data_IF_138433704129
#
_entry.id   IF_138433704129
#
_cell.length_a   1.000
_cell.length_b   1.000
_cell.length_c   1.000
_cell.angle_alpha   90.00
_cell.angle_beta   90.00
_cell.angle_gamma   90.00
#
_symmetry.space_group_name_H-M   'P 1'
#
loop_
_entity.id
_entity.type
_entity.pdbx_description
1 polymer ?
#
# COMPACT_ATOMS: atom_id res chain seq x y z
N UNK A 1 60.38 20.39 49.33
CA UNK A 1 59.60 21.42 49.28
C UNK A 1 58.22 21.34 48.04
N UNK A 2 58.03 20.98 48.97
CA UNK A 2 55.76 20.77 48.65
C UNK A 2 55.35 21.01 47.62
N UNK A 3 54.83 20.46 46.52
CA UNK A 3 53.90 20.59 45.50
C UNK A 3 52.41 19.90 46.52
N UNK A 4 51.16 20.91 46.35
CA UNK A 4 50.09 20.33 46.87
C UNK A 4 49.41 19.27 46.07
N UNK A 5 48.61 18.46 46.01
CA UNK A 5 47.61 17.50 45.96
C UNK A 5 46.45 18.67 45.59
N UNK A 6 45.78 18.03 44.35
CA UNK A 6 44.32 16.97 43.90
C UNK A 6 43.79 17.13 44.80
N UNK A 7 42.46 17.32 44.78
CA UNK A 7 41.36 16.83 45.28
C UNK A 7 39.83 16.97 44.00
N UNK A 8 39.95 15.58 44.17
CA UNK A 8 38.81 15.16 43.01
C UNK A 8 37.81 14.73 44.06
N UNK A 9 36.48 15.32 43.23
CA UNK A 9 35.46 15.65 44.15
C UNK A 9 34.18 14.27 43.56
N UNK A 10 33.92 12.87 44.39
CA UNK A 10 33.35 11.44 43.95
C UNK A 10 32.16 12.46 43.18
N UNK A 11 31.88 11.97 41.94
CA UNK A 11 30.49 11.13 41.64
C UNK A 11 29.43 10.83 42.73
N UNK A 12 28.22 11.52 42.84
CA UNK A 12 26.45 11.19 44.19
C UNK A 12 26.25 9.61 42.42
N UNK A 13 26.34 8.50 43.21
CA UNK A 13 25.77 7.48 42.47
C UNK A 13 24.52 7.71 42.98
N UNK A 14 23.32 8.20 42.15
CA UNK A 14 22.01 7.90 42.30
C UNK A 14 21.30 6.37 42.58
N UNK A 15 21.41 5.73 43.73
CA UNK A 15 20.01 4.22 43.73
C UNK A 15 19.08 4.22 43.70
N UNK A 16 18.66 3.67 42.80
CA UNK A 16 17.11 3.52 42.60
C UNK A 16 17.15 1.94 43.49
N UNK A 17 16.76 2.24 45.04
CA UNK A 17 15.60 0.99 45.58
C UNK A 17 14.61 1.03 45.06
N UNK A 18 14.20 -0.09 45.02
CA UNK A 18 13.15 -0.71 44.31
C UNK A 18 12.25 -2.06 44.95
N UNK A 19 12.16 -1.43 46.20
CA UNK A 19 11.59 -2.21 47.46
C UNK A 19 10.00 -2.03 46.82
N UNK A 20 9.39 -3.04 46.09
CA UNK A 20 7.83 -3.61 45.93
C UNK A 20 7.40 -4.54 47.05
N UNK A 21 7.04 -4.34 47.89
CA UNK A 21 6.73 -5.14 49.28
C UNK A 21 5.61 -6.30 48.37
N UNK A 22 6.20 -7.53 49.57
CA UNK A 22 5.22 -8.39 49.00
C UNK A 22 3.95 -8.54 49.29
N UNK A 23 2.85 -8.82 48.71
CA UNK A 23 1.65 -9.14 49.35
C UNK A 23 1.28 -10.09 49.81
N UNK A 24 0.94 -10.91 50.41
CA UNK A 24 0.30 -11.73 50.74
C UNK A 24 -1.27 -11.68 51.57
N UNK A 25 -1.90 -12.13 51.04
CA UNK A 25 -3.70 -12.91 51.06
C UNK A 25 -4.43 -12.75 50.30
N UNK A 26 -4.68 -14.69 50.50
CA UNK A 26 -5.52 -15.31 49.70
C UNK A 26 -6.26 -15.70 50.94
N UNK A 27 -7.36 -16.30 50.64
CA UNK A 27 -8.81 -17.07 51.58
C UNK A 27 -9.31 -16.27 52.73
N UNK A 28 -10.60 -15.79 52.93
CA UNK A 28 -11.78 -16.50 53.09
C UNK A 28 -12.73 -15.75 53.12
N UNK A 29 -13.85 -16.16 52.13
CA UNK A 29 -15.35 -15.86 52.76
C UNK A 29 -15.86 -16.90 53.79
N UNK A 30 -16.46 -17.27 54.38
CA UNK A 30 -18.10 -16.37 54.47
C UNK A 30 -18.83 -16.06 55.74
N UNK A 31 -20.05 -15.31 55.41
CA UNK A 31 -20.87 -15.46 56.58
C UNK A 31 -22.00 -14.06 56.34
N UNK A 32 -22.92 -13.87 56.06
CA UNK A 32 -24.08 -13.11 56.54
C UNK A 32 -24.06 -13.47 57.90
N UNK A 33 -24.85 -12.63 59.04
CA UNK A 33 -26.16 -12.33 59.04
C UNK A 33 -26.92 -11.08 59.10
N UNK A 34 -28.46 -10.77 59.02
CA UNK A 34 -28.57 -9.84 59.20
C UNK A 34 -28.72 -9.33 60.41
N UNK A 35 -29.15 -7.86 60.14
CA UNK A 35 -29.33 -6.57 61.00
C UNK A 35 -30.02 -5.23 60.57
N UNK A 36 -31.14 -4.96 61.23
CA UNK A 36 -31.97 -3.54 60.21
C UNK A 36 -31.17 -2.54 61.24
N UNK A 37 -32.07 -1.53 60.65
CA UNK A 37 -32.53 -0.10 61.15
C UNK A 37 -31.60 1.09 61.16
N UNK A 38 -31.90 1.96 59.88
CA UNK A 38 -30.95 3.37 60.05
C UNK A 38 -31.84 4.30 59.07
N UNK A 39 -33.16 4.79 59.22
CA UNK A 39 -33.47 5.60 58.64
C UNK A 39 -32.79 6.82 58.91
N UNK A 40 -31.74 8.03 58.13
CA UNK A 40 -32.17 9.13 57.91
C UNK A 40 -31.75 9.82 56.58
N UNK A 41 -32.46 10.34 55.48
CA UNK A 41 -33.09 11.57 55.65
C UNK A 41 -31.83 12.48 55.43
N UNK A 42 -31.88 12.76 54.32
CA UNK A 42 -31.37 14.13 53.86
C UNK A 42 -31.62 14.78 52.67
N UNK A 43 -32.16 15.96 52.60
CA UNK A 43 -32.68 16.88 51.33
C UNK A 43 -32.00 17.33 51.26
N UNK A 44 -31.17 17.78 49.89
CA UNK A 44 -30.61 18.94 49.42
C UNK A 44 -29.68 18.69 48.29
N UNK A 45 -29.88 19.40 46.97
CA UNK A 45 -30.59 20.89 46.65
C UNK A 45 -31.03 20.42 44.85
N UNK A 46 -31.97 20.68 44.51
CA UNK A 46 -32.00 20.65 43.17
C UNK A 46 -31.36 21.93 43.01
N UNK A 47 -30.37 21.74 41.34
CA UNK A 47 -29.78 23.61 41.24
C UNK A 47 -31.18 23.98 40.00
N UNK A 48 -31.96 24.99 39.71
CA UNK A 48 -32.68 25.90 39.19
C UNK A 48 -31.72 25.78 38.21
N UNK A 49 -31.55 26.13 36.77
CA UNK A 49 -31.25 26.59 35.42
C UNK A 49 -32.22 27.11 35.26
N UNK A 50 -31.43 28.24 34.90
CA UNK A 50 -32.05 29.25 34.17
C UNK A 50 -32.98 29.04 33.03
N UNK A 51 -34.17 29.26 32.58
CA UNK A 51 -34.68 29.96 30.99
C UNK A 51 -33.78 30.26 30.17
N UNK A 52 -33.17 30.20 29.39
CA UNK A 52 -32.71 30.96 28.16
C UNK A 52 -33.84 30.91 27.12
N UNK A 53 -33.95 31.88 27.01
CA UNK A 53 -35.26 32.39 25.98
C UNK A 53 -34.44 32.55 24.88
N UNK A 54 -34.68 31.75 23.55
CA UNK A 54 -34.06 31.97 22.14
C UNK A 54 -35.47 32.93 21.64
N UNK A 55 -34.52 33.77 21.20
CA UNK A 55 -34.91 34.90 20.55
C UNK A 55 -35.66 33.97 18.55
N UNK A 56 -36.54 34.24 18.13
CA UNK A 56 -37.23 33.29 17.17
C UNK A 56 -36.31 34.18 15.72
N UNK A 57 -35.66 33.85 15.27
CA UNK A 57 -34.88 34.83 14.37
C UNK A 57 -35.87 34.46 12.61
N UNK A 58 -37.01 35.36 12.52
CA UNK A 58 -36.86 35.07 11.10
C UNK A 58 -36.53 35.18 9.96
N UNK A 59 -36.34 34.07 9.42
CA UNK A 59 -35.73 34.00 8.17
C UNK A 59 -36.66 34.69 6.95
N UNK A 60 -36.38 35.32 6.17
CA UNK A 60 -37.05 36.07 5.15
C UNK A 60 -37.26 34.92 3.84
N UNK A 61 -38.43 35.20 3.54
CA UNK A 61 -38.45 34.17 2.12
C UNK A 61 -37.72 34.90 1.13
N UNK A 62 -36.73 34.40 0.93
CA UNK A 62 -35.80 34.77 -0.81
C UNK A 62 -37.40 34.55 -1.84
N UNK A 63 -38.00 35.27 -2.70
CA UNK A 63 -38.40 35.19 -3.91
C UNK A 63 -37.39 34.85 -4.61
N UNK A 64 -37.61 33.51 -5.60
CA UNK A 64 -36.55 33.55 -6.70
C UNK A 64 -37.33 34.11 -7.46
N UNK A 65 -36.88 34.41 -8.53
CA UNK A 65 -37.33 35.57 -9.82
C UNK A 65 -36.95 34.04 -10.83
N UNK A 66 -38.67 33.64 -11.66
CA UNK A 66 -38.81 33.01 -12.59
C UNK A 66 -37.92 33.40 -13.81
N UNK A 67 -37.00 32.76 -13.87
CA UNK A 67 -36.08 32.68 -15.70
C UNK A 67 -36.95 32.83 -16.84
N UNK A 68 -37.36 33.36 -17.45
CA UNK A 68 -38.34 33.19 -18.82
C UNK A 68 -36.63 32.80 -19.60
N UNK A 69 -37.28 31.43 -20.01
CA UNK A 69 -36.15 31.37 -21.01
C UNK A 69 -37.22 31.33 -22.47
N UNK A 70 -35.89 32.30 -23.21
CA UNK A 70 -36.98 32.19 -24.19
C UNK A 70 -36.64 31.00 -25.70
N UNK A 71 -37.92 30.32 -25.98
CA UNK A 71 -38.41 29.48 -26.81
C UNK A 71 -36.80 29.76 -28.53
N UNK A 72 -36.10 29.06 -27.95
CA UNK A 72 -35.40 29.40 -29.80
C UNK A 72 -35.92 28.67 -30.59
N UNK A 73 -36.18 29.11 -31.65
CA UNK A 73 -36.86 28.82 -32.85
C UNK A 73 -35.27 27.49 -33.73
N UNK A 74 -35.25 26.81 -33.75
CA UNK A 74 -34.42 25.69 -34.36
C UNK A 74 -34.76 25.84 -35.50
N UNK A 75 -34.14 26.30 -36.70
CA UNK A 75 -34.85 25.61 -37.77
C UNK A 75 -34.37 24.04 -38.49
N UNK A 76 -35.60 23.69 -38.85
CA UNK A 76 -35.64 22.65 -39.40
C UNK A 76 -34.82 22.22 -40.64
N UNK A 77 -33.72 21.62 -40.12
CA UNK A 77 -32.60 21.11 -41.51
C UNK A 77 -33.07 19.15 -41.54
N UNK A 78 -33.86 19.43 -43.07
CA UNK A 78 -33.69 18.58 -43.52
C UNK A 78 -33.23 17.04 -43.12
N UNK A 79 -33.89 15.87 -42.44
CA UNK A 79 -33.64 14.52 -42.92
C UNK A 79 -32.78 14.09 -43.85
N UNK A 80 -31.46 13.93 -44.08
CA UNK A 80 -30.71 13.45 -44.70
C UNK A 80 -30.52 11.71 -44.06
N UNK A 81 -31.37 10.95 -44.86
CA UNK A 81 -31.83 9.43 -44.31
C UNK A 81 -30.15 9.02 -44.57
N UNK A 82 -29.14 8.68 -43.75
CA UNK A 82 -28.17 8.55 -43.31
C UNK A 82 -28.64 7.03 -42.74
N UNK A 83 -28.52 5.80 -43.38
CA UNK A 83 -27.95 4.63 -43.23
C UNK A 83 -28.18 4.03 -41.55
N UNK A 84 -28.41 2.91 -40.59
CA UNK A 84 -28.02 2.90 -39.58
C UNK A 84 -26.71 2.10 -39.68
N UNK A 85 -25.31 3.12 -39.95
CA UNK A 85 -24.23 2.70 -39.54
C UNK A 85 -23.88 2.28 -38.18
N UNK A 86 -23.62 0.35 -38.11
CA UNK A 86 -23.98 -0.35 -37.22
C UNK A 86 -22.77 0.25 -36.41
N UNK A 87 -23.02 0.15 -35.46
CA UNK A 87 -21.76 0.91 -34.14
C UNK A 87 -20.50 -0.12 -34.29
N UNK A 88 -19.70 1.19 -34.76
CA UNK A 88 -18.40 0.09 -35.33
C UNK A 88 -18.23 -0.07 -34.19
N UNK A 89 -17.88 -1.77 -34.49
CA UNK A 89 -16.70 -2.55 -33.26
C UNK A 89 -15.90 -2.08 -33.33
N UNK A 90 -15.37 -1.36 -32.11
CA UNK A 90 -14.30 -1.28 -31.98
C UNK A 90 -13.07 -1.96 -31.91
N UNK A 91 -12.18 -2.00 -32.87
CA UNK A 91 -11.24 -3.60 -33.09
C UNK A 91 -10.16 -3.50 -31.76
N UNK A 92 -10.27 -4.54 -31.41
CA UNK A 92 -9.49 -5.09 -29.76
C UNK A 92 -7.77 -4.33 -29.86
N UNK A 93 -7.78 -4.41 -31.41
CA UNK A 93 -6.60 -3.48 -31.10
C UNK A 93 -6.18 -2.20 -30.84
N UNK A 94 -7.28 -1.64 -30.45
CA UNK A 94 -6.97 0.04 -30.32
C UNK A 94 -7.00 0.02 -28.59
N UNK A 95 -7.51 -0.72 -27.94
CA UNK A 95 -7.87 -1.82 -26.34
C UNK A 95 -6.24 -1.72 -26.00
N UNK A 96 -5.45 -2.49 -26.91
CA UNK A 96 -4.23 -2.61 -26.69
C UNK A 96 -3.37 -1.59 -26.55
N UNK A 97 -3.25 -0.76 -28.00
CA UNK A 97 -2.56 0.25 -27.63
C UNK A 97 -2.45 1.48 -26.41
N UNK A 98 -4.19 1.74 -26.30
CA UNK A 98 -4.37 2.51 -24.84
C UNK A 98 -3.46 1.91 -23.72
N UNK A 99 -3.84 0.73 -23.68
CA UNK A 99 -2.73 0.06 -22.46
C UNK A 99 -1.27 0.37 -22.62
N UNK A 100 -0.43 -0.04 -23.84
CA UNK A 100 0.31 0.43 -23.86
C UNK A 100 1.29 2.05 -23.61
N UNK A 101 0.12 2.63 -23.96
CA UNK A 101 0.38 4.37 -23.41
C UNK A 101 -0.09 4.64 -21.62
N UNK A 102 -1.34 4.07 -21.47
CA UNK A 102 -1.01 4.52 -19.79
C UNK A 102 0.14 3.84 -19.21
N UNK A 103 0.55 2.51 -19.68
CA UNK A 103 1.68 2.28 -19.14
C UNK A 103 3.10 3.17 -18.93
N UNK A 104 3.15 3.92 -20.53
CA UNK A 104 3.97 4.84 -20.24
C UNK A 104 4.33 5.76 -19.29
N UNK A 105 3.13 6.14 -19.41
CA UNK A 105 2.98 7.08 -18.08
C UNK A 105 3.41 7.26 -16.44
N UNK A 106 3.49 5.88 -16.65
CA UNK A 106 4.04 5.22 -15.31
C UNK A 106 5.63 4.73 -15.81
N UNK A 107 6.38 5.53 -15.92
CA UNK A 107 8.04 4.97 -16.16
C UNK A 107 8.50 4.63 -14.81
N UNK A 108 9.04 3.67 -14.85
CA UNK A 108 9.71 3.13 -12.69
C UNK A 108 10.21 3.99 -12.45
N UNK A 109 11.25 4.75 -13.25
CA UNK A 109 11.90 5.20 -12.64
C UNK A 109 11.37 6.71 -11.70
N UNK A 110 9.88 7.12 -12.31
CA UNK A 110 8.90 8.14 -11.54
C UNK A 110 8.76 7.71 -10.59
N UNK A 111 8.40 6.38 -10.42
CA UNK A 111 8.03 5.64 -8.60
C UNK A 111 9.31 5.72 -8.15
N UNK A 112 10.30 5.62 -8.22
CA UNK A 112 11.58 5.23 -7.71
C UNK A 112 11.55 6.98 -7.23
N UNK A 113 11.89 8.28 -8.09
CA UNK A 113 11.97 9.59 -7.60
C UNK A 113 10.87 10.28 -6.68
N UNK A 114 9.20 9.38 -6.66
CA UNK A 114 8.39 9.77 -5.87
C UNK A 114 8.67 9.60 -4.61
N UNK A 115 8.90 7.85 -4.31
CA UNK A 115 9.56 6.94 -3.34
C UNK A 115 10.64 7.77 -2.59
N UNK A 116 12.17 8.25 -3.13
CA UNK A 116 12.95 9.01 -2.55
C UNK A 116 12.62 10.43 -2.39
N UNK A 117 11.75 11.52 -2.78
CA UNK A 117 11.02 12.29 -2.48
C UNK A 117 10.39 12.49 -1.12
N UNK A 118 9.39 11.50 -1.09
CA UNK A 118 8.64 10.97 0.06
C UNK A 118 9.74 10.15 1.43
N UNK A 119 10.05 9.70 0.68
CA UNK A 119 11.49 9.14 2.09
C UNK A 119 12.30 11.19 2.52
N UNK A 120 12.65 11.62 1.29
CA UNK A 120 13.36 12.50 1.97
C UNK A 120 12.60 13.70 2.64
N UNK A 121 11.16 13.43 2.61
CA UNK A 121 10.40 14.34 3.47
C UNK A 121 10.06 13.86 4.76
N UNK A 122 10.50 12.86 5.39
CA UNK A 122 10.35 12.15 6.40
C UNK A 122 11.01 12.98 7.47
N UNK A 123 12.22 13.11 7.43
CA UNK A 123 12.85 14.10 8.32
C UNK A 123 12.35 15.77 8.67
N UNK A 124 11.66 16.08 7.14
CA UNK A 124 10.78 17.71 7.68
C UNK A 124 9.84 17.56 8.06
N UNK A 125 9.21 16.47 7.76
CA UNK A 125 7.66 16.40 8.44
C UNK A 125 7.69 15.93 9.70
N UNK A 126 8.77 15.37 10.52
CA UNK A 126 9.18 14.97 11.93
C UNK A 126 8.91 16.27 12.74
N UNK A 127 9.43 17.69 12.33
CA UNK A 127 9.05 19.12 12.79
C UNK A 127 7.90 19.09 12.97
N UNK A 128 6.90 18.66 12.29
CA UNK A 128 6.05 18.86 12.09
C UNK A 128 4.04 18.04 13.15
N UNK A 129 5.00 16.74 12.82
CA UNK A 129 3.87 15.40 13.71
C UNK A 129 3.45 16.12 15.04
N UNK A 130 3.96 16.69 15.89
CA UNK A 130 3.51 16.77 17.31
C UNK A 130 2.02 17.86 16.67
N UNK A 131 2.49 19.10 16.27
CA UNK A 131 1.71 19.77 15.74
C UNK A 131 0.16 19.20 15.23
N UNK A 132 0.37 18.73 14.19
CA UNK A 132 -0.67 17.65 13.45
C UNK A 132 -1.52 17.21 14.14
N UNK A 133 -0.40 16.29 15.60
CA UNK A 133 -1.31 15.09 16.18
C UNK A 133 -2.08 16.08 17.43
N UNK A 134 -1.68 17.15 17.52
CA UNK A 134 -2.17 17.57 18.44
C UNK A 134 -3.82 18.39 17.72
N UNK A 135 -3.46 18.77 16.70
CA UNK A 135 -4.63 19.23 15.59
C UNK A 135 -6.27 18.46 15.74
N UNK A 136 -5.12 17.14 15.71
CA UNK A 136 -6.43 15.99 15.32
C UNK A 136 -7.23 15.45 16.41
N UNK A 137 -6.02 15.43 17.81
CA UNK A 137 -6.74 15.48 19.03
C UNK A 137 -7.47 16.35 20.01
N UNK A 138 -7.21 18.02 19.47
CA UNK A 138 -7.74 18.99 19.88
C UNK A 138 -9.45 19.24 18.85
N UNK A 139 -9.57 18.77 17.47
CA UNK A 139 -10.58 19.11 16.78
C UNK A 139 -10.91 17.72 16.14
N UNK A 140 -11.61 17.16 16.73
CA UNK A 140 -12.36 15.97 16.07
C UNK A 140 -13.32 16.04 15.19
N UNK A 141 -12.74 14.99 13.89
CA UNK A 141 -13.91 15.23 12.81
C UNK A 141 -15.57 14.73 13.04
N UNK A 142 -16.28 15.80 12.23
CA UNK A 142 -17.44 15.08 12.33
C UNK A 142 -17.54 13.71 12.35
N UNK A 143 -19.07 13.04 13.93
CA UNK A 143 -18.71 11.25 13.54
C UNK A 143 -18.82 10.93 11.73
N UNK A 144 -19.33 11.55 11.18
CA UNK A 144 -19.99 11.04 9.40
C UNK A 144 -18.71 10.63 8.71
N UNK A 145 -17.95 11.60 8.79
CA UNK A 145 -15.91 11.71 7.96
C UNK A 145 -15.43 10.65 9.26
N UNK A 146 -16.01 10.53 10.61
CA UNK A 146 -14.81 9.31 11.34
C UNK A 146 -15.66 8.02 10.54
N UNK A 147 -17.10 8.07 10.54
CA UNK A 147 -16.91 6.36 9.69
C UNK A 147 -17.09 6.21 8.68
N UNK A 148 -16.67 7.31 7.48
CA UNK A 148 -16.33 6.96 6.49
C UNK A 148 -14.89 6.98 6.42
N UNK A 149 -13.83 7.71 7.34
CA UNK A 149 -12.51 7.24 6.88
C UNK A 149 -12.66 5.72 7.94
N UNK A 150 -13.20 5.37 8.95
CA UNK A 150 -13.31 3.95 9.23
C UNK A 150 -13.48 2.76 8.41
N UNK A 151 -14.29 3.14 7.21
CA UNK A 151 -14.45 2.75 6.08
C UNK A 151 -13.51 2.76 5.31
N UNK A 152 -12.88 3.50 4.51
CA UNK A 152 -12.07 3.56 4.30
C UNK A 152 -10.63 2.42 4.17
N UNK A 153 -10.66 2.49 5.59
CA UNK A 153 -9.56 1.74 6.21
C UNK A 153 -9.82 0.10 6.10
N UNK A 154 -10.69 -0.16 5.89
CA UNK A 154 -10.87 -1.67 5.07
C UNK A 154 -9.84 -1.59 4.23
N UNK A 155 -9.87 -0.91 3.38
CA UNK A 155 -8.97 -1.21 2.15
C UNK A 155 -7.43 -1.25 2.04
N UNK A 156 -7.15 -1.10 3.51
CA UNK A 156 -5.77 -1.57 3.59
C UNK A 156 -5.92 -2.90 4.42
N UNK A 157 -6.86 -3.12 4.99
CA UNK A 157 -6.75 -4.50 5.92
C UNK A 157 -6.60 -5.92 4.83
N UNK A 158 -6.35 -7.16 5.52
CA UNK A 158 -6.67 -8.28 4.82
C UNK A 158 -7.57 -8.76 4.06
N UNK A 159 -8.57 -8.12 4.65
CA UNK A 159 -10.03 -8.51 4.44
C UNK A 159 -10.35 -7.96 3.31
N UNK A 160 -10.34 -6.39 3.46
CA UNK A 160 -10.62 -5.66 2.22
C UNK A 160 -9.78 -5.43 0.51
N UNK A 161 -8.49 -5.90 1.35
CA UNK A 161 -7.67 -6.66 -0.18
C UNK A 161 -7.85 -7.77 -0.45
N UNK A 162 -8.50 -9.07 0.31
CA UNK A 162 -9.41 -9.90 -0.47
C UNK A 162 -10.36 -10.23 -1.13
N UNK A 163 -11.56 -9.07 -0.54
CA UNK A 163 -12.21 -8.55 -1.24
C UNK A 163 -12.04 -7.64 -2.50
N UNK A 164 -11.31 -6.77 -2.55
CA UNK A 164 -10.78 -6.36 -3.62
C UNK A 164 -10.23 -7.52 -4.80
N UNK A 165 -9.57 -7.99 -4.48
CA UNK A 165 -9.06 -9.26 -5.69
C UNK A 165 -10.45 -9.99 -5.95
N UNK A 166 -11.06 -10.62 -4.63
CA UNK A 166 -12.10 -11.66 -5.36
C UNK A 166 -12.99 -10.43 -6.14
N UNK A 167 -12.92 -9.55 -6.15
CA UNK A 167 -14.37 -8.43 -6.98
C UNK A 167 -13.66 -8.53 -8.45
N UNK A 168 -12.19 -8.29 -8.73
CA UNK A 168 -11.47 -8.25 -10.00
C UNK A 168 -11.51 -9.64 -10.41
N UNK A 169 -11.77 -10.68 -9.72
CA UNK A 169 -11.82 -11.97 -10.14
C UNK A 169 -12.74 -12.40 -10.74
N UNK A 170 -13.92 -11.65 -9.86
CA UNK A 170 -15.57 -12.26 -10.52
C UNK A 170 -15.60 -11.09 -11.30
N UNK A 171 -15.62 -9.39 -11.38
CA UNK A 171 -16.56 -8.64 -11.97
C UNK A 171 -15.63 -8.67 -13.68
N UNK A 172 -14.03 -9.21 -13.80
CA UNK A 172 -13.35 -9.11 -14.76
C UNK A 172 -12.21 -10.03 -14.89
N UNK A 173 -13.09 -10.81 -15.56
CA UNK A 173 -12.56 -11.96 -16.25
C UNK A 173 -11.10 -11.88 -16.59
N UNK A 174 -11.04 -11.22 -17.70
CA UNK A 174 -9.56 -10.96 -18.57
C UNK A 174 -9.03 -9.96 -17.47
N UNK A 175 -9.00 -9.69 -16.36
CA UNK A 175 -8.41 -9.10 -15.66
C UNK A 175 -7.75 -10.01 -14.49
N UNK A 176 -8.46 -11.55 -14.49
CA UNK A 176 -7.71 -12.30 -13.43
C UNK A 176 -6.81 -12.97 -13.43
N UNK A 177 -5.58 -12.33 -14.67
CA UNK A 177 -4.33 -12.93 -14.45
C UNK A 177 -3.43 -11.83 -14.43
N UNK A 178 -4.07 -10.85 -13.71
CA UNK A 178 -3.29 -9.54 -13.25
C UNK A 178 -3.61 -9.99 -11.42
N UNK A 179 -4.09 -10.87 -10.97
CA UNK A 179 -4.78 -10.73 -9.74
C UNK A 179 -3.56 -11.16 -9.17
N UNK A 180 -2.68 -11.99 -9.52
CA UNK A 180 -1.83 -12.46 -8.27
C UNK A 180 -0.69 -11.28 -8.09
N UNK A 181 -0.74 -10.73 -9.44
CA UNK A 181 0.31 -9.22 -9.38
C UNK A 181 -0.07 -8.54 -8.21
N UNK A 182 -1.24 -8.34 -8.07
CA UNK A 182 -2.30 -7.19 -7.70
C UNK A 182 -1.88 -7.48 -5.71
N UNK A 183 -2.21 -8.87 -5.78
CA UNK A 183 -1.98 -9.85 -4.42
C UNK A 183 -0.44 -9.49 -3.73
N UNK A 184 0.72 -10.07 -4.65
CA UNK A 184 1.92 -9.41 -4.16
C UNK A 184 2.38 -8.03 -3.82
N UNK A 185 1.55 -7.13 -4.82
CA UNK A 185 1.96 -5.92 -4.35
C UNK A 185 1.29 -5.46 -3.04
N UNK A 186 -0.19 -6.07 -2.63
CA UNK A 186 -0.48 -5.74 -1.05
C UNK A 186 0.15 -6.94 -0.35
N UNK A 187 0.00 -7.62 -0.27
CA UNK A 187 0.59 -8.35 0.56
C UNK A 187 1.92 -7.92 0.68
N UNK A 188 3.16 -8.09 0.28
CA UNK A 188 4.25 -7.68 -0.29
C UNK A 188 4.55 -6.59 0.45
N UNK A 189 3.83 -5.53 -0.28
CA UNK A 189 3.85 -4.38 1.17
C UNK A 189 3.48 -4.16 2.47
N UNK A 190 2.95 -5.06 3.20
CA UNK A 190 2.48 -5.38 4.34
C UNK A 190 3.32 -5.82 5.11
N UNK A 191 4.20 -7.03 4.47
CA UNK A 191 4.98 -8.00 4.71
C UNK A 191 6.54 -6.81 5.24
N UNK A 192 7.20 -6.04 3.97
CA UNK A 192 7.70 -4.90 4.20
C UNK A 192 7.40 -4.18 5.60
N UNK A 193 6.89 -3.63 5.45
CA UNK A 193 6.37 -2.74 6.92
C UNK A 193 6.62 -3.56 8.16
N UNK A 194 6.48 -4.55 8.00
CA UNK A 194 6.47 -5.52 9.11
C UNK A 194 8.16 -5.62 9.14
N UNK A 195 8.88 -5.88 8.73
CA UNK A 195 9.92 -5.61 7.86
C UNK A 195 10.87 -4.69 8.90
N UNK A 196 10.68 -3.00 7.98
CA UNK A 196 11.19 -2.46 8.63
C UNK A 196 10.44 -1.91 9.82
N UNK A 197 9.93 -1.97 10.19
CA UNK A 197 9.19 -1.93 11.93
C UNK A 197 9.85 -2.64 12.61
N UNK A 198 10.62 -3.92 12.48
CA UNK A 198 11.21 -4.31 12.98
C UNK A 198 13.10 -3.81 13.59
N UNK A 199 13.00 -2.91 12.67
CA UNK A 199 14.81 -2.13 12.59
C UNK A 199 13.89 -0.77 13.70
N UNK A 200 13.14 -0.07 13.25
CA UNK A 200 12.66 1.08 13.35
C UNK A 200 11.70 1.30 14.70
N UNK A 201 12.64 1.76 15.82
CA UNK A 201 11.40 2.06 17.03
C UNK A 201 11.14 3.64 17.20
N UNK A 202 10.00 3.48 17.07
CA UNK A 202 9.12 4.88 17.67
C UNK A 202 8.09 4.73 18.18
N UNK A 203 7.55 5.34 19.31
CA UNK A 203 6.68 5.34 19.86
C UNK A 203 5.34 5.45 19.13
N UNK A 204 4.04 5.32 19.49
CA UNK A 204 3.22 5.90 18.75
C UNK A 204 2.23 7.40 19.66
N UNK A 205 1.84 7.89 18.66
CA UNK A 205 1.42 9.50 19.55
C UNK A 205 0.21 9.10 20.61
N UNK A 206 -0.91 7.76 19.86
CA UNK A 206 -1.83 7.54 21.39
C UNK A 206 -1.22 7.02 22.49
N UNK A 207 0.26 6.86 22.55
CA UNK A 207 0.91 6.43 23.90
C UNK A 207 1.51 7.56 24.96
N UNK A 208 1.19 8.73 24.14
CA UNK A 208 2.44 9.55 24.54
C UNK A 208 1.14 11.05 24.90
N UNK A 209 1.20 11.39 26.67
CA UNK A 209 0.60 12.42 26.93
C UNK A 209 1.33 13.87 25.98
N UNK A 210 0.65 14.07 24.82
CA UNK A 210 0.59 15.10 23.88
C UNK A 210 0.71 16.88 24.60
N UNK A 211 0.20 16.80 25.83
CA UNK A 211 0.05 17.79 26.35
C UNK A 211 1.20 18.30 27.40
N UNK A 212 2.04 17.63 27.78
CA UNK A 212 3.17 17.51 28.66
C UNK A 212 4.22 17.40 27.82
N UNK A 213 4.49 16.45 26.61
CA UNK A 213 5.32 15.89 25.96
C UNK A 213 5.79 17.38 24.95
N UNK A 214 6.55 17.77 25.08
CA UNK A 214 6.91 18.90 23.75
C UNK A 214 7.90 18.49 23.00
N UNK A 215 8.34 19.27 21.92
CA UNK A 215 8.79 18.85 20.44
C UNK A 215 9.55 18.08 20.46
N UNK A 216 10.82 17.57 21.33
CA UNK A 216 11.30 16.21 21.64
C UNK A 216 10.95 15.17 21.51
N UNK A 217 9.78 14.57 21.58
CA UNK A 217 9.54 13.46 21.17
C UNK A 217 9.06 12.89 20.51
N UNK A 218 8.58 13.78 19.10
CA UNK A 218 9.08 13.69 17.92
C UNK A 218 10.18 13.13 17.34
N UNK A 219 11.20 13.53 17.90
CA UNK A 219 12.15 13.16 17.43
C UNK A 219 13.66 11.94 18.67
N UNK A 220 12.62 10.81 18.86
CA UNK A 220 12.63 10.04 19.57
C UNK A 220 12.69 8.56 18.31
N UNK A 221 13.83 8.76 17.62
CA UNK A 221 14.35 7.26 16.88
C UNK A 221 15.32 6.61 17.27
N UNK A 222 15.09 5.72 17.71
CA UNK A 222 16.01 4.20 17.84
C UNK A 222 15.88 3.35 16.47
N UNK A 223 16.93 3.24 16.32
CA UNK A 223 17.16 1.63 15.31
C UNK A 223 18.12 0.97 16.02
N UNK A 224 17.23 0.05 16.03
CA UNK A 224 17.48 -1.46 16.77
C UNK A 224 18.11 -2.71 15.76
N UNK A 225 19.60 -2.23 15.52
CA UNK A 225 20.66 -2.98 14.79
C UNK A 225 20.85 -4.53 14.79
N UNK A 226 20.60 -4.51 16.48
CA UNK A 226 21.30 -5.63 16.87
C UNK A 226 20.25 -6.82 17.03
N UNK A 227 19.10 -5.98 16.55
CA UNK A 227 17.69 -7.12 16.53
C UNK A 227 17.40 -7.90 18.04
N UNK A 228 17.94 -7.14 18.98
CA UNK A 228 18.13 -7.46 20.62
C UNK A 228 16.71 -7.51 21.03
N UNK A 229 15.63 -6.47 20.19
CA UNK A 229 14.21 -6.02 20.81
C UNK A 229 13.69 -7.06 19.92
N UNK A 230 13.63 -8.11 19.15
CA UNK A 230 13.06 -8.63 18.64
C UNK A 230 11.78 -9.85 19.50
N UNK A 231 12.68 -10.15 20.43
CA UNK A 231 11.66 -10.88 21.24
C UNK A 231 10.80 -10.52 22.03
N UNK A 232 10.94 -9.07 22.19
CA UNK A 232 10.09 -8.15 22.64
C UNK A 232 8.98 -7.52 21.34
N UNK A 233 9.15 -7.87 20.25
CA UNK A 233 8.18 -7.34 19.51
C UNK A 233 6.78 -7.24 19.48
N UNK A 234 6.34 -6.19 19.98
CA UNK A 234 4.84 -5.85 19.46
C UNK A 234 4.64 -5.14 18.85
N UNK A 235 4.25 -5.52 17.52
CA UNK A 235 4.13 -4.45 16.70
C UNK A 235 3.18 -3.50 16.53
N UNK A 236 2.29 -3.72 18.37
CA UNK A 236 1.34 -2.58 18.58
C UNK A 236 1.74 -0.80 19.20
N UNK A 237 3.50 -1.42 19.70
CA UNK A 237 3.97 -0.10 20.14
C UNK A 237 4.81 0.45 19.28
N UNK A 238 5.11 -0.17 17.94
CA UNK A 238 6.11 0.62 16.58
C UNK A 238 5.01 1.71 15.95
N UNK A 239 5.41 2.89 16.04
CA UNK A 239 4.79 3.70 14.98
C UNK A 239 5.12 3.76 13.45
N UNK A 240 6.71 3.42 13.21
CA UNK A 240 7.33 3.46 12.07
C UNK A 240 7.34 2.35 11.31
N UNK A 241 7.27 1.98 10.27
CA UNK A 241 6.21 3.17 8.86
C UNK A 241 4.48 2.20 9.47
N UNK A 242 3.90 2.91 9.12
CA UNK A 242 2.41 2.66 8.60
C UNK A 242 2.07 1.79 7.93
N UNK A 243 1.94 0.48 8.32
CA UNK A 243 1.70 -0.58 7.36
C UNK A 243 0.81 -0.76 6.39
N UNK A 244 -0.54 -0.36 7.19
CA UNK A 244 -1.98 0.29 6.55
C UNK A 244 -1.77 1.50 5.15
N UNK A 245 -0.90 1.78 5.20
CA UNK A 245 -0.50 3.05 4.02
C UNK A 245 0.54 2.51 3.27
N UNK A 246 1.69 1.30 3.76
CA UNK A 246 2.11 0.82 2.88
C UNK A 246 1.78 0.20 1.67
N UNK A 247 0.76 -0.90 2.65
CA UNK A 247 -0.10 -1.84 1.45
C UNK A 247 -1.36 -1.23 1.01
N UNK A 248 -1.91 0.06 0.92
CA UNK A 248 -2.86 0.58 0.40
C UNK A 248 -2.38 1.64 -0.68
N UNK A 249 -0.94 2.55 -0.38
CA UNK A 249 -0.14 2.72 -1.74
C UNK A 249 0.06 1.62 -2.47
N UNK A 250 0.80 0.62 -2.49
CA UNK A 250 0.95 -0.43 -2.98
C UNK A 250 -0.45 -0.82 -3.92
N UNK A 251 -1.45 -1.23 -3.52
CA UNK A 251 -2.49 -1.73 -3.85
C UNK A 251 -2.74 -0.33 -4.81
N UNK A 252 -2.88 1.04 -4.21
CA UNK A 252 -3.63 1.47 -5.48
C UNK A 252 -2.88 1.78 -6.70
N UNK A 253 -1.64 1.96 -6.02
CA UNK A 253 -1.03 1.51 -7.63
C UNK A 253 -1.04 0.68 -8.51
N UNK A 254 -1.24 -0.27 -7.87
CA UNK A 254 -1.09 -1.70 -8.19
C UNK A 254 -2.77 -1.51 -9.12
N UNK A 255 -4.03 -0.79 -8.84
CA UNK A 255 -5.52 -0.55 -9.17
C UNK A 255 -5.49 0.19 -10.35
N UNK A 256 -4.09 1.62 -10.20
CA UNK A 256 -3.98 2.68 -11.24
C UNK A 256 -3.71 2.50 -12.49
N UNK A 257 -3.07 1.29 -12.78
CA UNK A 257 -2.21 0.21 -13.78
C UNK A 257 -3.34 -0.28 -14.42
N UNK A 258 -4.15 -1.14 -13.38
CA UNK A 258 -5.28 -2.00 -13.42
C UNK A 258 -6.44 -1.28 -14.49
N UNK A 259 -6.53 -0.52 -13.21
CA UNK A 259 -8.20 -0.02 -13.95
C UNK A 259 -7.98 1.82 -13.35
N UNK A 260 -7.73 2.21 -15.30
CA UNK A 260 -7.45 3.71 -15.47
C UNK A 260 -7.85 4.31 -15.05
N UNK A 261 -9.48 3.89 -15.28
CA UNK A 261 -10.69 4.73 -15.07
C UNK A 261 -11.14 5.34 -13.75
N UNK A 262 -10.48 4.27 -12.75
CA UNK A 262 -11.28 4.29 -11.16
C UNK A 262 -9.82 5.06 -10.77
N UNK A 263 -9.34 5.95 -11.35
CA UNK A 263 -7.96 6.75 -10.41
C UNK A 263 -8.10 7.57 -9.24
N UNK A 264 -9.44 8.34 -9.89
CA UNK A 264 -10.03 9.55 -8.83
C UNK A 264 -10.53 8.63 -7.36
N UNK A 265 -11.55 7.63 -7.49
CA UNK A 265 -11.97 6.71 -6.74
C UNK A 265 -10.50 6.57 -5.98
N UNK A 266 -9.94 5.54 -6.61
CA UNK A 266 -8.96 4.65 -5.55
C UNK A 266 -7.80 5.99 -4.94
N UNK A 267 -7.70 6.99 -5.55
CA UNK A 267 -7.00 8.01 -4.76
C UNK A 267 -7.64 8.43 -3.38
N UNK A 268 -9.36 8.67 -3.53
CA UNK A 268 -10.03 9.25 -2.62
C UNK A 268 -10.36 8.72 -1.16
N UNK A 269 -10.33 7.08 -1.61
CA UNK A 269 -10.09 6.03 -0.67
C UNK A 269 -8.52 6.33 0.11
N UNK A 270 -7.29 5.93 -0.81
CA UNK A 270 -6.21 6.43 -0.57
C UNK A 270 -5.91 7.34 0.51
N UNK A 271 -6.32 8.17 0.23
CA UNK A 271 -6.23 9.47 1.20
C UNK A 271 -7.26 9.35 2.12
N UNK A 272 -8.06 8.77 2.49
CA UNK A 272 -8.86 8.68 3.41
C UNK A 272 -8.36 7.31 4.14
N UNK A 273 -7.75 6.51 3.57
CA UNK A 273 -6.47 5.60 4.53
C UNK A 273 -5.47 6.55 5.20
N UNK A 274 -5.14 7.31 5.09
CA UNK A 274 -4.15 8.56 5.55
C UNK A 274 -4.38 9.06 6.31
N UNK A 275 -5.61 9.70 6.16
CA UNK A 275 -6.66 10.89 7.12
C UNK A 275 -6.79 9.76 8.41
N UNK A 276 -7.51 8.72 7.94
CA UNK A 276 -7.29 7.80 9.15
C UNK A 276 -6.30 7.38 10.23
N UNK A 277 -5.55 7.37 9.65
CA UNK A 277 -4.59 7.08 10.60
C UNK A 277 -3.77 8.19 11.57
N UNK A 278 -4.35 9.50 10.55
CA UNK A 278 -3.85 10.69 11.78
C UNK A 278 -5.28 10.90 12.71
N UNK A 279 -6.04 10.56 12.29
CA UNK A 279 -7.48 10.97 12.80
C UNK A 279 -7.49 10.21 14.43
N UNK A 280 -7.19 9.05 14.07
CA UNK A 280 -6.74 7.91 14.93
C UNK A 280 -5.81 8.07 16.05
N UNK A 281 -4.65 8.69 16.15
CA UNK A 281 -3.30 9.21 16.37
C UNK A 281 -2.99 7.80 16.60
N UNK A 282 -2.90 6.67 15.64
CA UNK A 282 -1.90 5.58 15.66
C UNK A 282 -0.78 5.67 15.22
N UNK A 283 -0.70 7.01 14.15
CA UNK A 283 0.80 7.14 13.41
C UNK A 283 0.93 8.76 13.53
N UNK A 284 1.83 9.03 13.63
CA UNK A 284 2.39 10.45 13.17
C UNK A 284 2.35 10.86 11.77
N UNK A 285 2.56 11.87 11.22
CA UNK A 285 2.17 12.51 9.30
C UNK A 285 3.82 11.89 8.77
N UNK A 286 4.72 12.21 9.77
CA UNK A 286 5.73 11.59 8.73
C UNK A 286 6.06 9.53 8.94
N UNK A 287 5.29 9.05 9.32
CA UNK A 287 5.33 7.75 9.73
C UNK A 287 4.18 7.48 8.23
N UNK A 288 3.51 7.88 7.99
CA UNK A 288 2.38 7.88 6.73
C UNK A 288 2.80 8.44 5.65
N UNK A 289 3.96 9.28 5.79
CA UNK A 289 5.01 9.36 4.02
C UNK A 289 5.94 8.62 4.31
N UNK A 290 6.60 7.79 4.96
CA UNK A 290 7.54 7.11 5.16
C UNK A 290 6.98 5.70 4.79
N UNK A 291 5.72 5.07 5.14
CA UNK A 291 4.75 4.56 4.22
C UNK A 291 4.33 4.40 3.08
N UNK A 292 4.28 5.80 2.60
CA UNK A 292 4.23 6.24 1.17
C UNK A 292 5.02 5.95 0.23
N UNK A 293 6.42 5.76 0.89
CA UNK A 293 7.99 5.94 0.39
C UNK A 293 7.98 4.63 0.36
N UNK A 294 7.57 3.59 1.26
CA UNK A 294 7.88 2.14 1.21
C UNK A 294 6.68 1.85 0.00
N UNK A 295 5.98 1.86 0.00
CA UNK A 295 4.55 1.24 -1.00
C UNK A 295 4.99 1.46 -2.02
N UNK A 296 5.63 3.07 -2.52
CA UNK A 296 6.08 3.18 -3.98
C UNK A 296 7.12 2.65 -4.39
N UNK A 297 8.19 2.25 -3.47
CA UNK A 297 9.49 2.13 -3.71
C UNK A 297 8.99 0.10 -3.77
N UNK A 298 8.16 -0.64 -3.07
CA UNK A 298 7.83 -2.04 -3.68
C UNK A 298 7.08 -1.94 -4.61
N UNK A 299 6.12 -1.02 -5.35
CA UNK A 299 5.05 -0.85 -6.45
C UNK A 299 6.63 -1.08 -7.49
N UNK A 300 7.58 -0.01 -7.43
CA UNK A 300 8.73 -0.51 -8.07
C UNK A 300 9.23 -1.62 -8.34
N UNK A 301 9.60 -2.21 -7.36
CA UNK A 301 9.80 -3.87 -7.67
C UNK A 301 9.43 -4.44 -8.36
N UNK A 302 8.03 -4.52 -7.53
CA UNK A 302 6.85 -5.26 -9.00
C UNK A 302 6.68 -4.70 -10.38
N UNK A 303 6.56 -3.83 -10.14
CA UNK A 303 6.46 -3.31 -11.85
C UNK A 303 7.95 -3.35 -12.31
N UNK A 304 9.28 -3.42 -12.02
CA UNK A 304 10.47 -3.60 -12.65
C UNK A 304 10.47 -4.57 -13.96
N UNK A 305 10.89 -4.42 -14.93
CA UNK A 305 11.17 -5.46 -16.07
C UNK A 305 12.20 -6.46 -15.41
N UNK A 306 13.28 -6.24 -15.12
CA UNK A 306 14.01 -7.21 -14.70
C UNK A 306 13.96 -7.85 -13.31
N UNK A 307 13.33 -7.13 -12.65
CA UNK A 307 12.64 -7.81 -10.96
C UNK A 307 12.06 -9.07 -11.35
N UNK A 308 10.39 -8.63 -10.72
CA UNK A 308 9.21 -9.49 -10.24
C UNK A 308 8.39 -8.72 -11.58
N UNK A 309 8.80 -8.21 -12.56
CA UNK A 309 7.90 -8.15 -13.69
C UNK A 309 7.96 -9.66 -14.54
N UNK A 310 9.26 -9.72 -14.93
CA UNK A 310 9.70 -10.95 -15.68
C UNK A 310 8.77 -12.19 -15.10
N UNK A 311 8.44 -12.18 -13.92
CA UNK A 311 7.82 -13.50 -13.24
C UNK A 311 6.07 -13.32 -13.48
N UNK A 312 6.17 -11.90 -13.18
CA UNK A 312 4.50 -12.06 -13.71
C UNK A 312 3.96 -12.00 -14.93
N UNK A 313 4.98 -11.45 -16.31
CA UNK A 313 4.63 -12.06 -17.68
C UNK A 313 4.69 -13.37 -17.63
N UNK A 314 5.74 -13.81 -17.11
CA UNK A 314 5.43 -15.24 -17.33
C UNK A 314 4.29 -16.04 -17.26
N UNK A 315 3.49 -15.73 -15.75
CA UNK A 315 2.01 -16.10 -15.20
C UNK A 315 1.16 -16.12 -15.91
N UNK A 316 1.08 -14.74 -16.70
CA UNK A 316 0.40 -13.94 -17.90
C UNK A 316 0.13 -14.75 -18.61
N UNK A 317 0.41 -16.17 -18.99
CA UNK A 317 0.92 -16.52 -20.36
C UNK A 317 -0.29 -17.17 -21.30
N UNK A 318 -0.02 -16.15 -22.42
CA UNK A 318 -0.79 -15.64 -23.11
C UNK A 318 -2.53 -16.40 -23.33
N UNK A 319 -3.18 -16.23 -23.57
CA UNK A 319 -5.03 -16.90 -23.27
C UNK A 319 -4.85 -17.50 -24.36
N UNK A 320 -4.67 -19.11 -24.48
CA UNK A 320 -4.04 -20.06 -25.59
C UNK A 320 -4.72 -19.05 -27.01
N UNK A 321 -4.31 -18.64 -27.60
CA UNK A 321 -4.19 -18.33 -29.23
C UNK A 321 -5.37 -19.29 -29.66
N UNK A 322 -6.37 -19.04 -29.75
CA UNK A 322 -7.08 -19.97 -29.28
C UNK A 322 -6.89 -21.00 -31.34
N UNK A 323 -6.58 -22.00 -30.70
CA UNK A 323 -5.72 -22.95 -31.80
C UNK A 323 -6.41 -22.32 -33.18
N UNK A 324 -5.74 -21.82 -33.98
CA UNK A 324 -5.66 -21.53 -35.74
C UNK A 324 -6.71 -22.00 -35.74
N UNK A 325 -7.72 -21.66 -36.13
CA UNK A 325 -8.70 -22.84 -37.00
C UNK A 325 -7.72 -22.31 -38.43
N UNK A 326 -6.76 -23.49 -38.37
CA UNK A 326 -6.38 -23.83 -39.91
C UNK A 326 -7.49 -23.99 -40.05
N UNK A 327 -7.90 -23.27 -41.40
CA UNK A 327 -9.09 -23.32 -41.98
C UNK A 327 -8.52 -24.30 -43.36
N UNK A 328 -9.65 -25.52 -42.86
CA UNK A 328 -9.22 -26.30 -43.79
C UNK A 328 -8.85 -26.30 -45.37
N UNK A 329 -7.40 -25.96 -45.63
CA UNK A 329 -7.31 -26.06 -47.44
C UNK A 329 -8.24 -26.70 -47.71
N UNK A 330 -9.36 -26.35 -48.23
CA UNK A 330 -9.97 -26.76 -49.02
C UNK A 330 -9.01 -26.87 -50.40
N UNK A 331 -8.60 -27.87 -50.63
CA UNK A 331 -8.12 -28.25 -51.84
C UNK A 331 -9.11 -27.90 -53.01
N UNK A 332 -8.88 -26.93 -53.53
CA UNK A 332 -9.32 -26.31 -54.78
C UNK A 332 -8.02 -27.10 -56.16
N UNK A 333 -8.73 -28.52 -56.31
CA UNK A 333 -7.81 -28.76 -57.58
C UNK A 333 -7.58 -27.94 -58.21
N UNK A 334 -6.69 -27.50 -59.13
CA UNK A 334 -6.46 -27.25 -60.58
C UNK A 334 -5.89 -28.30 -61.30
N UNK A 335 -7.09 -29.19 -61.67
CA UNK A 335 -7.06 -29.99 -62.48
C UNK A 335 -6.85 -29.12 -63.96
N UNK A 336 -5.62 -28.82 -64.42
CA UNK A 336 -6.07 -28.21 -65.71
C UNK A 336 -4.56 -28.20 -66.07
N UNK A 337 -3.92 -29.38 -66.93
CA UNK A 337 -2.74 -29.95 -67.66
C UNK A 337 -2.75 -28.64 -68.09
N UNK A 338 -1.88 -27.86 -69.16
CA UNK A 338 -1.08 -27.40 -70.59
C UNK A 338 -0.21 -27.53 -70.34
N UNK A 339 0.92 -28.88 -70.98
CA UNK A 339 2.58 -28.58 -71.46
C UNK A 339 2.45 -27.76 -72.22
N UNK A 340 3.89 -27.24 -71.83
CA UNK A 340 4.91 -26.37 -73.39
C UNK A 340 6.18 -26.88 -73.00
N UNK A 341 6.72 -27.23 -73.53
CA UNK A 341 8.34 -28.06 -73.95
C UNK A 341 9.07 -26.89 -74.83
N UNK A 342 10.07 -26.75 -74.75
CA UNK A 342 11.24 -26.29 -75.60
C UNK A 342 11.34 -24.72 -75.79
N UNK A 343 12.71 -23.78 -75.59
CA UNK A 343 13.96 -24.09 -76.29
C UNK A 343 14.73 -23.27 -75.85
N UNK A 344 16.00 -23.74 -74.97
CA UNK A 344 17.25 -23.68 -75.45
C UNK A 344 17.80 -22.18 -75.31
N UNK A 345 19.66 -22.37 -74.20
CA UNK A 345 20.57 -21.04 -75.47
C UNK A 345 20.70 -20.32 -74.81
N UNK A 346 21.86 -19.51 -74.56
CA UNK A 346 22.90 -20.15 -74.30
C UNK A 346 24.03 -18.32 -73.62
N UNK A 347 24.99 -18.81 -73.07
CA UNK A 347 26.55 -17.41 -73.52
C UNK A 347 26.39 -16.59 -72.11
N UNK A 348 27.53 -16.76 -71.68
CA UNK A 348 28.75 -16.33 -71.08
C UNK A 348 28.46 -14.81 -70.52
N UNK A 349 29.31 -14.62 -69.71
CA UNK A 349 30.87 -13.76 -69.78
C UNK A 349 31.34 -13.25 -68.57
N UNK A 350 32.64 -13.62 -68.59
CA UNK A 350 33.68 -14.08 -67.95
C UNK A 350 34.33 -12.89 -66.72
N UNK A 351 34.41 -12.81 -65.54
CA UNK A 351 35.33 -11.61 -64.82
C UNK A 351 35.97 -12.04 -63.31
N UNK A 352 36.92 -13.00 -63.82
CA UNK A 352 38.27 -13.11 -62.27
C UNK A 352 38.47 -11.83 -61.93
N UNK A 353 38.69 -11.77 -60.04
CA UNK A 353 40.41 -11.73 -60.05
C UNK A 353 40.23 -11.41 -58.37
N UNK A 354 40.69 -12.64 -57.91
CA UNK A 354 40.57 -12.36 -56.37
C UNK A 354 42.49 -11.71 -56.07
N UNK A 355 43.27 -11.44 -55.02
CA UNK A 355 43.19 -12.27 -53.65
C UNK A 355 43.28 -11.01 -52.55
N UNK A 356 43.60 -11.12 -51.02
CA UNK A 356 44.30 -11.19 -49.94
C UNK A 356 44.55 -10.14 -49.26
N UNK A 357 43.80 -11.00 -47.84
CA UNK A 357 44.87 -10.35 -46.12
C UNK A 357 43.76 -10.76 -45.30
N UNK A 358 44.30 -10.80 -44.48
CA UNK A 358 44.89 -12.19 -43.65
C UNK A 358 45.16 -11.23 -41.99
N UNK A 359 44.33 -12.11 -41.88
CA UNK A 359 44.47 -12.20 -39.52
C UNK A 359 44.37 -13.45 -39.04
N UNK A 360 45.00 -14.15 -38.49
CA UNK A 360 45.80 -14.46 -37.80
C UNK A 360 44.47 -14.45 -36.40
N UNK A 361 44.15 -15.11 -36.16
CA UNK A 361 43.84 -15.50 -34.50
C UNK A 361 44.75 -15.36 -33.49
N UNK A 362 43.64 -15.38 -32.31
CA UNK A 362 44.33 -15.50 -30.66
C UNK A 362 43.28 -15.69 -29.75
N UNK A 363 43.71 -17.73 -29.43
CA UNK A 363 43.04 -18.04 -28.29
C UNK A 363 43.50 -17.62 -27.03
N UNK A 364 42.12 -17.34 -26.21
CA UNK A 364 42.55 -17.41 -24.31
C UNK A 364 41.70 -18.21 -23.79
N UNK A 365 41.66 -19.53 -23.57
CA UNK A 365 40.86 -19.70 -22.42
C UNK A 365 41.02 -18.94 -20.66
N UNK A 366 40.46 -18.60 -19.83
CA UNK A 366 40.69 -18.29 -18.53
C UNK A 366 40.97 -19.82 -17.91
N UNK A 367 41.63 -19.93 -17.11
CA UNK A 367 42.01 -21.22 -16.07
C UNK A 367 41.02 -21.26 -14.97
N UNK A 368 40.30 -22.69 -14.83
CA UNK A 368 39.68 -23.56 -13.91
C UNK A 368 40.59 -23.39 -12.78
N UNK A 369 40.31 -22.04 -11.68
CA UNK A 369 40.93 -22.45 -10.31
C UNK A 369 39.62 -23.44 -9.12
N UNK A 370 40.49 -24.97 -8.96
CA UNK A 370 39.78 -25.18 -7.80
C UNK A 370 39.96 -24.84 -6.44
N UNK A 371 38.77 -24.80 -5.60
CA UNK A 371 39.17 -24.92 -4.17
C UNK A 371 38.33 -25.07 -3.57
N UNK A 372 37.59 -26.87 -3.07
CA UNK A 372 36.45 -26.83 -1.75
C UNK A 372 37.22 -26.09 -0.75
N UNK A 373 35.91 -26.05 0.14
CA UNK A 373 36.19 -26.83 1.40
C UNK A 373 34.73 -27.31 1.62
N UNK A 374 34.85 -28.27 2.45
CA UNK A 374 34.77 -29.22 3.82
C UNK A 374 32.92 -29.36 3.89
N UNK A 375 32.53 -31.03 3.62
CA UNK A 375 31.27 -31.50 4.37
C UNK A 375 31.24 -31.26 5.43
N UNK A 376 30.79 -30.57 6.79
CA UNK A 376 30.30 -31.38 8.37
C UNK A 376 28.65 -30.49 8.67
N UNK A 377 28.32 -31.74 9.02
CA UNK A 377 27.30 -32.07 9.61
C UNK A 377 25.87 -31.83 9.22
N UNK A 378 25.69 -33.25 9.94
CA UNK A 378 24.01 -33.19 10.10
C UNK A 378 23.17 -32.75 11.46
N UNK A 379 22.25 -32.13 11.10
CA UNK A 379 21.58 -31.46 11.93
C UNK A 379 19.88 -31.81 11.94
N UNK A 380 19.53 -32.10 12.82
CA UNK A 380 18.39 -33.07 13.00
C UNK A 380 17.24 -32.36 12.69
N UNK A 381 16.21 -32.49 12.31
CA UNK A 381 15.07 -31.92 12.17
C UNK A 381 13.68 -32.82 12.82
N UNK A 382 13.16 -32.08 13.88
CA UNK A 382 12.02 -31.90 14.97
C UNK A 382 11.25 -31.66 14.10
N UNK A 383 9.78 -32.33 13.60
CA UNK A 383 8.51 -31.33 13.34
C UNK A 383 7.66 -30.88 14.60
N UNK A 384 7.78 -29.29 14.51
CA UNK A 384 6.73 -28.60 14.67
C UNK A 384 5.64 -28.11 14.71
N UNK A 385 4.45 -28.82 15.54
CA UNK A 385 3.55 -28.75 14.86
C UNK A 385 3.24 -27.11 14.75
N UNK A 386 1.49 -27.21 13.57
CA UNK A 386 1.09 -25.95 13.25
C UNK A 386 0.06 -25.54 14.57
N UNK A 387 -0.16 -24.31 14.85
CA UNK A 387 -1.22 -24.01 15.70
C UNK A 387 -1.88 -22.88 15.40
N UNK A 388 -2.38 -22.13 14.43
CA UNK A 388 -3.75 -22.32 14.77
C UNK A 388 -3.98 -20.87 15.33
N UNK A 389 -4.27 -19.62 14.83
CA UNK A 389 -5.51 -18.78 14.74
C UNK A 389 -6.08 -18.54 16.57
N UNK A 390 -5.55 -17.23 16.32
CA UNK A 390 -6.48 -16.51 17.32
C UNK A 390 -7.33 -15.38 17.07
N UNK A 391 -8.63 -15.12 17.18
CA UNK A 391 -9.37 -14.08 16.25
C UNK A 391 -9.62 -13.26 17.33
N UNK A 392 -9.78 -11.86 17.08
CA UNK A 392 -10.31 -10.50 17.83
C UNK A 392 -11.70 -10.87 18.68
N UNK A 393 -11.55 -10.48 19.80
CA UNK A 393 -12.62 -9.65 20.31
C UNK A 393 -12.42 -9.08 22.09
N UNK A 394 -12.83 -7.93 22.29
CA UNK A 394 -13.43 -7.16 23.41
C UNK A 394 -12.25 -6.43 23.23
N UNK A 395 -12.44 -5.05 23.27
CA UNK A 395 -13.36 -4.21 24.18
C UNK A 395 -13.99 -2.90 23.65
N UNK A 396 -15.34 -2.85 23.78
CA UNK A 396 -16.39 -1.96 23.92
C UNK A 396 -16.83 -1.88 25.52
N UNK A 397 -16.73 -1.28 25.96
CA UNK A 397 -17.46 -0.63 27.46
C UNK A 397 -16.66 0.33 28.04
N UNK A 398 -16.82 1.83 27.70
CA UNK A 398 -16.91 2.68 28.77
C UNK A 398 -17.40 4.21 27.75
#
# INVERSE_FOLDING_TARGET
MDRPTSDCSPLEHVRFDSDVSANPHQEAAPARPDAEVGSAGSRAAEPLCPESHVPESRVPESHAPESHAPESHAPESRAAERSPSLPRRLSPQRLSALNTEAASLYRPITLVYMASIMLLMVPVLTLVDTSVARYFKSSPLSRDLDSALELSLVFSHGTGVFLVLMSIMLLAPRLRWQVPRLATLALGGGALATITKMFVLRPRPSSLNLEYVGSESSWLWAFDWDLSEIAAFDASTRAFPSGNVVTATALTIGLWILLPRGRVLFATIWVGVLLQRLNTGTHFLSDACGGVAIGLLWAFVCYHPKLMGTLFDRMAHEPRRRRRHRPATVDVNPTSQITDPRTTDELATSGEAMPSLGTVGLDADPPQAGVSPDRVQAGHVVPMTAGQEESQSSERAA
#
